data_IF_335437512501
#
_entry.id   IF_335437512501
#
_cell.length_a   1.000
_cell.length_b   1.000
_cell.length_c   1.000
_cell.angle_alpha   90.00
_cell.angle_beta   90.00
_cell.angle_gamma   90.00
#
_symmetry.space_group_name_H-M   'P 1'
#
loop_
_entity.id
_entity.type
_entity.pdbx_description
1 polymer ?
#
# COMPACT_ATOMS: atom_id res chain seq x y z
N UNK A 1 -20.18 3.81 7.59
CA UNK A 1 -19.97 3.23 8.49
C UNK A 1 -18.52 3.53 8.66
N UNK A 2 -18.36 4.18 9.59
CA UNK A 2 -16.98 4.34 10.27
C UNK A 2 -15.80 3.76 10.51
N UNK A 3 -14.30 4.23 10.22
CA UNK A 3 -13.48 3.50 10.52
C UNK A 3 -12.81 3.71 11.96
N UNK A 4 -11.86 2.68 13.17
CA UNK A 4 -11.88 2.98 14.18
C UNK A 4 -10.45 2.08 13.92
N UNK A 5 -9.02 2.44 14.84
CA UNK A 5 -7.67 2.08 14.44
C UNK A 5 -7.21 2.95 13.92
N UNK A 6 -5.78 2.86 13.82
CA UNK A 6 -4.52 4.13 13.31
C UNK A 6 -4.36 3.96 11.94
N UNK A 7 -3.47 5.34 11.31
CA UNK A 7 -2.65 5.02 10.51
C UNK A 7 -1.60 5.40 10.89
N UNK A 8 -0.15 4.50 10.55
CA UNK A 8 0.68 4.87 10.64
C UNK A 8 2.07 4.45 9.68
N UNK A 9 2.60 5.77 10.10
CA UNK A 9 3.89 6.44 8.92
C UNK A 9 5.26 6.20 9.55
N UNK A 10 5.56 5.52 8.56
CA UNK A 10 6.81 5.39 8.61
C UNK A 10 8.03 5.10 7.47
N UNK A 11 9.45 5.42 7.85
CA UNK A 11 10.34 4.87 6.71
C UNK A 11 11.41 3.98 6.85
N UNK A 12 11.46 3.23 5.50
CA UNK A 12 11.74 2.15 5.22
C UNK A 12 11.17 0.72 4.17
N UNK A 13 11.69 0.09 3.60
CA UNK A 13 11.45 -1.16 3.09
C UNK A 13 10.75 -2.17 3.61
N UNK A 14 11.11 -2.38 5.00
CA UNK A 14 10.15 -3.27 6.44
C UNK A 14 9.11 -2.89 6.60
N UNK A 15 7.85 -4.06 6.76
CA UNK A 15 6.44 -3.67 6.87
C UNK A 15 6.57 -3.65 8.37
N UNK A 16 5.05 -2.13 9.13
CA UNK A 16 5.86 -2.23 10.40
C UNK A 16 5.55 -3.49 11.04
N UNK A 17 4.70 -4.73 10.81
CA UNK A 17 4.84 -5.79 11.35
C UNK A 17 6.01 -7.03 11.22
N UNK A 18 6.83 -6.53 10.03
CA UNK A 18 8.05 -7.06 10.21
C UNK A 18 9.24 -6.93 11.10
N UNK A 19 9.16 -5.45 11.26
CA UNK A 19 9.99 -3.96 12.48
C UNK A 19 9.71 -4.28 13.98
N UNK A 20 8.59 -4.96 14.23
CA UNK A 20 7.92 -4.89 15.78
C UNK A 20 7.16 -6.24 15.60
N UNK A 21 7.66 -7.48 15.38
CA UNK A 21 6.93 -8.77 15.57
C UNK A 21 6.54 -8.97 16.41
N UNK A 22 6.61 -8.53 17.60
CA UNK A 22 6.31 -9.10 19.04
C UNK A 22 4.62 -8.27 19.21
N UNK A 23 4.28 -7.17 18.53
CA UNK A 23 3.14 -6.29 18.87
C UNK A 23 2.10 -7.20 17.70
N UNK A 24 1.39 -8.05 18.49
CA UNK A 24 0.42 -9.16 17.30
C UNK A 24 -0.55 -8.12 16.83
N UNK A 25 -1.39 -7.01 17.24
CA UNK A 25 -2.11 -6.19 16.44
C UNK A 25 -1.45 -5.50 14.98
N UNK A 26 -0.37 -5.34 14.97
CA UNK A 26 -0.23 -5.28 13.68
C UNK A 26 -0.16 -6.08 12.21
N UNK A 27 -0.49 -7.19 12.81
CA UNK A 27 0.00 -8.50 11.43
C UNK A 27 -1.48 -8.07 10.76
N UNK A 28 -2.29 -7.71 11.28
CA UNK A 28 -3.97 -7.44 10.48
C UNK A 28 -3.61 -6.40 9.63
N UNK A 29 -2.73 -5.50 9.82
CA UNK A 29 -2.89 -4.42 9.43
C UNK A 29 -2.23 -4.32 7.67
N UNK A 30 -3.23 -3.28 6.92
CA UNK A 30 -3.12 -3.18 5.38
C UNK A 30 -2.35 -2.07 5.42
N UNK A 31 -1.06 -2.48 4.27
CA UNK A 31 -0.26 -1.01 3.70
C UNK A 31 -0.89 -1.26 2.69
N UNK A 32 -1.16 1.13 2.87
CA UNK A 32 -1.98 1.48 2.16
C UNK A 32 -1.26 2.49 0.71
N UNK A 33 -0.29 2.63 1.33
CA UNK A 33 0.90 3.36 0.26
C UNK A 33 2.31 2.76 0.67
N UNK A 34 3.09 2.46 -0.62
CA UNK A 34 4.34 1.84 -0.22
C UNK A 34 5.57 2.58 -1.25
N UNK A 35 6.90 3.14 -0.22
CA UNK A 35 7.54 3.91 -1.03
C UNK A 35 7.32 4.89 -1.17
N UNK A 36 6.33 5.82 -1.02
CA UNK A 36 5.93 7.21 -1.72
C UNK A 36 7.25 8.07 -0.89
N UNK A 37 7.00 8.98 -1.62
CA UNK A 37 8.06 10.11 -1.62
C UNK A 37 9.50 9.87 -1.05
N UNK A 38 10.42 9.35 -1.22
CA UNK A 38 11.44 8.54 -1.03
C UNK A 38 11.68 7.55 0.83
N UNK A 39 10.84 6.85 0.10
CA UNK A 39 10.69 5.71 1.18
C UNK A 39 9.83 5.11 2.12
N UNK A 40 8.60 6.58 2.21
CA UNK A 40 7.46 6.11 3.42
C UNK A 40 6.97 5.06 2.90
N UNK A 41 6.41 4.57 4.30
CA UNK A 41 5.07 3.96 4.01
C UNK A 41 3.46 4.22 5.27
N UNK A 42 2.64 3.94 5.01
CA UNK A 42 1.79 4.44 5.64
C UNK A 42 0.94 2.73 6.04
N UNK A 43 0.87 2.73 7.02
CA UNK A 43 -0.15 1.23 7.23
C UNK A 43 -0.95 1.64 8.08
N UNK A 44 -2.30 0.95 7.64
CA UNK A 44 -3.40 0.51 8.04
C UNK A 44 -3.61 0.11 9.45
N UNK A 45 -3.93 0.31 10.86
CA UNK A 45 -3.47 -1.23 11.63
C UNK A 45 -4.90 -0.77 12.45
N UNK A 46 -5.92 -2.22 12.48
CA UNK A 46 -7.04 -1.75 13.53
C UNK A 46 -7.02 -2.55 14.74
N UNK A 47 -6.20 -1.22 15.37
CA UNK A 47 -5.43 -1.03 16.86
C UNK A 47 -5.68 0.22 17.32
N UNK A 48 -6.24 0.99 18.37
CA UNK A 48 -5.42 2.41 18.40
C UNK A 48 -4.62 2.32 19.27
N UNK A 49 -3.71 3.48 19.29
CA UNK A 49 -2.41 3.90 20.29
C UNK A 49 -2.76 3.47 21.13
N UNK A 50 -3.58 3.68 21.90
CA UNK A 50 -4.17 3.41 23.34
C UNK A 50 -4.15 1.51 23.68
N UNK A 51 -4.29 0.97 22.85
CA UNK A 51 -4.33 -0.83 22.29
C UNK A 51 -2.73 -1.25 22.07
N UNK A 52 -1.84 -0.42 22.11
CA UNK A 52 -0.63 -0.98 21.36
C UNK A 52 0.68 -0.52 23.10
N UNK A 53 1.15 -1.01 22.87
CA UNK A 53 2.85 -0.70 24.16
C UNK A 53 2.80 0.35 23.90
N UNK A 54 2.99 1.34 25.04
CA UNK A 54 3.46 3.14 25.64
C UNK A 54 4.64 3.67 24.68
N UNK A 55 5.45 2.69 24.17
CA UNK A 55 6.19 2.75 23.26
C UNK A 55 6.54 2.46 22.15
N UNK A 56 5.74 2.12 21.48
CA UNK A 56 5.26 1.58 20.05
C UNK A 56 6.12 2.13 19.18
N UNK A 57 5.52 4.18 19.58
CA UNK A 57 5.91 4.75 18.58
C UNK A 57 7.35 5.04 18.61
N UNK A 58 8.13 5.03 19.90
CA UNK A 58 9.23 5.14 20.05
C UNK A 58 10.39 3.57 19.39
N UNK A 59 9.67 2.94 19.77
CA UNK A 59 10.54 1.34 19.25
C UNK A 59 10.66 1.56 17.58
N UNK A 60 9.32 2.00 16.93
CA UNK A 60 9.33 1.93 15.91
C UNK A 60 10.44 3.22 14.84
N UNK A 61 10.49 4.34 15.62
CA UNK A 61 11.36 5.25 15.06
C UNK A 61 12.85 4.35 15.50
N UNK A 62 12.73 3.98 16.41
CA UNK A 62 14.37 3.37 17.05
C UNK A 62 14.54 2.30 15.83
N UNK A 63 13.47 1.48 15.44
CA UNK A 63 13.96 0.13 14.50
C UNK A 63 14.16 0.75 13.09
N UNK A 64 13.58 2.37 12.58
CA UNK A 64 13.70 2.66 11.21
C UNK A 64 14.85 3.86 11.39
N UNK A 65 15.08 3.89 12.43
CA UNK A 65 15.94 5.45 13.03
C UNK A 65 15.60 6.99 11.77
N UNK A 66 14.21 6.54 11.94
CA UNK A 66 13.99 7.85 11.43
C UNK A 66 12.62 8.69 12.11
N UNK A 67 12.17 9.94 11.98
CA UNK A 67 10.81 10.14 12.53
C UNK A 67 9.21 9.34 12.08
N UNK A 68 8.71 8.97 13.42
CA UNK A 68 7.10 8.59 12.77
C UNK A 68 6.16 9.36 13.51
N UNK A 69 5.26 9.01 13.08
CA UNK A 69 3.79 9.70 12.86
C UNK A 69 2.68 8.78 12.81
N UNK A 70 1.58 8.78 13.48
CA UNK A 70 0.69 8.02 13.96
C UNK A 70 -0.71 9.17 13.73
N UNK A 71 -1.55 8.69 13.47
CA UNK A 71 -3.01 9.52 13.70
C UNK A 71 -3.84 8.45 14.06
N UNK A 72 -4.69 8.05 15.31
CA UNK A 72 -5.48 6.99 15.75
C UNK A 72 -7.05 8.06 15.43
N UNK A 73 -7.96 7.23 14.48
CA UNK A 73 -8.91 7.81 13.81
C UNK A 73 -10.49 7.32 14.32
N UNK A 74 -11.12 7.76 15.44
CA UNK A 74 -12.62 7.51 16.08
C UNK A 74 -13.34 7.69 15.06
N UNK A 75 -14.28 6.52 14.80
CA UNK A 75 -14.99 6.60 13.64
C UNK A 75 -15.42 7.22 12.64
N UNK A 76 -14.26 7.65 12.06
CA UNK A 76 -14.18 8.29 11.08
C UNK A 76 -14.57 9.51 11.19
N UNK A 77 -14.77 10.37 12.78
CA UNK A 77 -14.60 11.62 12.54
C UNK A 77 -14.01 12.68 13.09
N UNK A 78 -13.20 11.95 14.27
CA UNK A 78 -12.34 12.82 14.72
C UNK A 78 -10.90 12.22 14.72
N UNK A 79 -9.35 12.49 14.77
CA UNK A 79 -8.19 11.66 14.98
C UNK A 79 -7.60 12.70 16.04
N UNK A 80 -6.50 11.60 16.76
CA UNK A 80 -6.14 11.90 17.65
C UNK A 80 -4.44 11.89 16.68
N UNK A 81 -3.57 12.95 16.59
CA UNK A 81 -2.66 13.19 15.81
C UNK A 81 -1.09 12.74 16.54
N UNK A 82 -0.42 12.06 16.37
CA UNK A 82 0.92 12.10 17.57
C UNK A 82 2.06 11.94 16.63
N UNK A 83 3.35 12.16 16.85
CA UNK A 83 4.90 11.86 16.41
C UNK A 83 5.83 12.39 17.14
N UNK A 84 6.52 11.40 17.11
CA UNK A 84 8.24 10.98 17.76
C UNK A 84 9.04 11.94 16.61
N UNK A 85 9.73 12.31 16.93
CA UNK A 85 11.31 13.01 15.91
C UNK A 85 12.57 12.04 16.73
N UNK A 86 13.41 12.31 15.51
CA UNK A 86 14.56 11.77 16.73
C UNK A 86 15.22 12.35 16.87
N UNK A 87 15.59 13.94 16.71
CA UNK A 87 15.84 14.92 17.13
C UNK A 87 14.77 16.16 17.27
N UNK A 88 13.29 15.77 16.90
CA UNK A 88 12.06 17.11 17.28
C UNK A 88 11.46 16.25 18.65
N UNK A 89 10.85 17.21 19.29
CA UNK A 89 10.29 16.82 20.54
C UNK A 89 8.79 15.76 20.11
N UNK A 90 8.12 15.53 20.99
CA UNK A 90 7.20 14.87 20.80
C UNK A 90 6.25 16.41 20.79
N UNK A 91 4.89 15.53 19.95
CA UNK A 91 4.23 16.68 20.03
C UNK A 91 2.68 15.69 19.36
N UNK A 92 1.36 16.22 19.65
CA UNK A 92 0.05 15.97 19.28
C UNK A 92 -0.53 16.96 19.11
N UNK A 93 -1.85 16.52 18.48
CA UNK A 93 -3.08 17.58 18.34
C UNK A 93 -4.08 16.99 17.69
N UNK A 94 -5.28 17.17 17.99
CA UNK A 94 -6.65 16.97 17.37
C UNK A 94 -6.91 17.36 16.31
N UNK A 95 -7.73 16.48 15.12
CA UNK A 95 -8.61 16.49 13.51
C UNK A 95 -9.92 16.73 14.44
N UNK A 96 -10.61 17.49 14.09
CA UNK A 96 -12.30 17.57 14.34
C UNK A 96 -12.35 17.35 15.67
N UNK A 97 -11.73 18.35 16.79
CA UNK A 97 -11.69 17.83 18.23
C UNK A 97 -13.00 18.29 19.13
N UNK A 98 -14.55 18.97 18.06
CA UNK A 98 -15.30 18.80 18.23
C UNK A 98 -16.23 17.43 18.47
N UNK A 99 -15.91 16.83 17.23
CA UNK A 99 -16.09 15.52 17.21
C UNK A 99 -15.84 14.20 17.99
N UNK A 100 -14.01 14.66 18.17
CA UNK A 100 -13.83 13.92 19.44
C UNK A 100 -14.17 14.15 20.78
N UNK A 101 -14.87 15.33 21.34
CA UNK A 101 -15.53 15.40 22.36
C UNK A 101 -16.69 14.57 22.64
N UNK A 102 -17.51 14.44 21.63
CA UNK A 102 -18.71 13.08 21.92
C UNK A 102 -18.05 11.53 22.09
N UNK A 103 -16.95 11.27 21.67
CA UNK A 103 -16.05 9.69 21.94
C UNK A 103 -16.26 9.92 23.77
N UNK A 104 -15.71 11.17 24.44
CA UNK A 104 -14.89 11.40 25.91
C UNK A 104 -16.16 12.14 26.40
N UNK A 105 -17.19 12.72 26.31
CA UNK A 105 -18.43 12.90 27.15
C UNK A 105 -19.62 12.63 26.37
N UNK A 106 -20.44 11.42 26.66
CA UNK A 106 -21.34 10.68 26.54
C UNK A 106 -22.53 11.53 26.12
N UNK A 107 -23.38 11.91 25.48
CA UNK A 107 -24.78 12.62 25.10
C UNK A 107 -25.45 11.94 26.30
N UNK A 108 -26.30 12.57 26.86
CA UNK A 108 -27.65 12.15 27.92
C UNK A 108 -28.73 11.75 26.85
N UNK A 109 -29.51 10.31 27.54
CA UNK A 109 -30.35 10.19 26.26
C UNK A 109 -31.28 11.67 26.35
N UNK A 110 -32.30 11.71 25.13
CA UNK A 110 -33.39 12.83 25.01
C UNK A 110 -34.65 12.35 25.82
N UNK A 111 -34.36 11.11 26.75
CA UNK A 111 -35.77 10.69 27.73
C UNK A 111 -35.79 11.13 29.30
N UNK A 112 -36.63 11.87 29.80
CA UNK A 112 -36.29 12.03 31.30
C UNK A 112 -36.19 10.28 32.24
N UNK A 113 -36.54 10.46 33.75
CA UNK A 113 -36.34 9.66 34.31
C UNK A 113 -37.05 8.65 34.02
N UNK A 114 -38.45 8.88 33.97
CA UNK A 114 -39.70 8.52 33.61
C UNK A 114 -40.26 7.74 31.93
N UNK A 115 -38.95 8.28 31.05
CA UNK A 115 -38.89 7.62 29.97
C UNK A 115 -39.61 8.74 28.90
N UNK A 116 -40.13 9.51 29.20
CA UNK A 116 -40.59 10.28 28.62
C UNK A 116 -39.53 10.93 27.29
N UNK A 117 -40.14 11.45 26.21
CA UNK A 117 -39.62 11.95 25.42
C UNK A 117 -38.86 13.46 25.47
N UNK A 118 -37.98 13.99 25.31
CA UNK A 118 -38.18 15.72 26.16
C UNK A 118 -37.96 16.15 24.61
N UNK A 119 -37.77 16.38 23.52
CA UNK A 119 -38.20 16.39 22.50
C UNK A 119 -36.47 16.53 21.43
N UNK A 120 -36.58 16.86 20.66
CA UNK A 120 -35.34 16.68 19.26
C UNK A 120 -34.78 18.20 19.18
N UNK A 121 -35.33 19.26 20.13
CA UNK A 121 -34.18 20.63 20.56
C UNK A 121 -33.90 20.49 21.71
N UNK A 122 -34.41 19.43 22.72
CA UNK A 122 -33.81 19.13 24.20
C UNK A 122 -32.00 18.87 24.18
N UNK A 123 -31.88 20.05 25.26
CA UNK A 123 -30.16 20.26 25.27
C UNK A 123 -29.73 20.07 27.14
N UNK A 124 -29.18 19.37 26.83
CA UNK A 124 -28.68 19.05 28.47
C UNK A 124 -27.63 19.70 28.95
N UNK A 125 -28.13 20.73 30.09
CA UNK A 125 -27.27 21.71 30.53
C UNK A 125 -25.85 21.21 31.41
N UNK A 126 -25.82 20.03 31.68
CA UNK A 126 -24.96 19.17 32.60
C UNK A 126 -24.09 18.47 31.38
N UNK A 127 -24.73 18.09 30.47
CA UNK A 127 -23.87 17.51 29.21
C UNK A 127 -22.96 18.64 28.57
N UNK A 128 -23.44 19.78 28.13
CA UNK A 128 -23.09 21.13 27.57
C UNK A 128 -21.45 21.63 28.43
N UNK A 129 -21.75 21.59 29.67
CA UNK A 129 -21.28 21.56 30.33
C UNK A 129 -19.94 20.88 30.90
N UNK A 130 -20.22 19.80 30.71
CA UNK A 130 -19.21 18.10 30.31
C UNK A 130 -18.46 18.27 29.30
N UNK A 131 -19.24 18.17 28.43
CA UNK A 131 -18.29 18.45 27.13
C UNK A 131 -17.62 19.54 27.11
N UNK A 132 -17.80 21.05 27.77
CA UNK A 132 -16.97 22.27 27.02
C UNK A 132 -15.51 22.17 27.84
N UNK A 133 -15.97 21.57 29.28
CA UNK A 133 -14.74 20.99 30.24
C UNK A 133 -13.81 19.82 29.67
N UNK A 134 -14.87 19.17 29.04
CA UNK A 134 -13.52 17.73 28.23
C UNK A 134 -12.84 18.28 27.11
N UNK A 135 -13.63 19.43 26.37
CA UNK A 135 -12.41 20.34 25.26
C UNK A 135 -12.04 21.07 25.79
N UNK A 136 -11.95 21.70 26.45
CA UNK A 136 -11.16 22.41 27.44
C UNK A 136 -10.08 21.58 27.68
N UNK A 137 -9.95 20.55 28.78
CA UNK A 137 -9.01 19.80 29.08
C UNK A 137 -8.02 18.92 27.76
N UNK A 138 -8.69 18.33 26.51
CA UNK A 138 -8.13 18.45 25.17
C UNK A 138 -7.39 19.38 25.07
N UNK A 139 -7.79 20.66 24.67
CA UNK A 139 -6.81 21.38 24.79
C UNK A 139 -5.95 22.11 25.04
N UNK A 140 -5.73 21.99 26.44
CA UNK A 140 -4.64 22.18 27.48
C UNK A 140 -3.66 20.85 27.32
N UNK A 141 -4.03 19.89 27.12
CA UNK A 141 -2.98 18.57 27.07
C UNK A 141 -2.17 18.78 25.63
N UNK A 142 -2.85 19.30 24.31
CA UNK A 142 -2.53 18.97 23.45
C UNK A 142 -2.35 19.91 22.39
N UNK A 143 -1.52 20.35 21.27
CA UNK A 143 -0.84 21.26 20.95
C UNK A 143 -2.13 21.55 19.74
N UNK A 144 -2.19 23.22 19.21
CA UNK A 144 -3.06 23.85 18.62
C UNK A 144 -3.16 24.55 17.58
N UNK A 145 -3.55 25.38 16.41
CA UNK A 145 -3.17 26.23 15.56
C UNK A 145 -2.43 26.14 14.91
N UNK A 146 -1.32 27.23 15.02
CA UNK A 146 -0.04 27.52 14.71
C UNK A 146 0.91 26.58 15.28
N UNK A 147 1.05 26.14 16.82
CA UNK A 147 1.99 25.46 17.33
C UNK A 147 1.94 24.08 16.65
N UNK A 148 0.87 23.36 16.62
CA UNK A 148 0.52 22.19 16.12
C UNK A 148 1.01 22.40 14.55
N UNK A 149 0.89 23.22 13.88
CA UNK A 149 1.59 22.99 12.58
C UNK A 149 3.19 23.46 12.52
N UNK A 150 3.13 24.02 13.49
CA UNK A 150 4.86 24.05 13.37
C UNK A 150 5.79 23.38 13.92
N UNK A 151 5.33 22.46 14.63
CA UNK A 151 5.51 20.85 15.39
C UNK A 151 5.86 20.09 13.92
N UNK A 152 4.06 20.10 13.09
CA UNK A 152 4.17 19.16 12.23
C UNK A 152 4.93 19.47 11.30
N UNK A 153 5.25 20.67 10.44
CA UNK A 153 6.41 21.30 9.79
C UNK A 153 7.71 21.20 10.11
N UNK A 154 8.44 21.16 11.53
CA UNK A 154 9.41 20.57 12.04
C UNK A 154 9.84 18.71 12.06
N UNK A 155 9.08 18.22 12.09
CA UNK A 155 8.98 17.12 12.33
C UNK A 155 9.11 16.71 10.70
N UNK A 156 8.15 17.04 9.69
CA UNK A 156 8.36 17.08 8.39
C UNK A 156 9.86 17.19 8.04
N UNK A 157 10.14 18.20 8.31
CA UNK A 157 11.85 18.26 7.72
C UNK A 157 12.94 17.78 8.24
N UNK A 158 12.61 17.70 9.70
CA UNK A 158 13.82 16.42 10.28
C UNK A 158 13.86 14.62 9.48
N UNK A 159 12.20 14.59 8.98
CA UNK A 159 12.37 13.35 8.19
C UNK A 159 12.45 13.74 6.83
N UNK A 160 13.33 14.71 6.59
CA UNK A 160 13.95 14.90 5.07
C UNK A 160 12.64 15.32 3.73
N UNK A 161 11.60 15.51 4.33
CA UNK A 161 10.71 16.24 3.38
C UNK A 161 10.35 17.55 3.28
N UNK A 162 9.41 17.46 2.32
CA UNK A 162 8.86 19.05 2.07
C UNK A 162 7.85 19.95 2.63
N UNK A 163 7.74 20.01 3.57
CA UNK A 163 6.53 20.24 3.53
C UNK A 163 6.21 21.76 2.87
N UNK A 164 5.04 21.71 2.89
CA UNK A 164 4.28 23.36 3.02
C UNK A 164 4.42 24.38 3.85
N UNK A 165 4.24 25.79 3.50
CA UNK A 165 4.30 26.85 4.62
C UNK A 165 3.38 26.55 5.64
N UNK A 166 3.93 26.88 7.03
CA UNK A 166 3.51 26.32 8.90
C UNK A 166 1.66 26.86 8.52
N UNK A 167 1.58 28.03 8.04
CA UNK A 167 0.04 28.48 7.44
C UNK A 167 -0.85 28.06 7.02
N UNK A 168 -0.02 26.99 5.62
CA UNK A 168 -1.18 26.42 4.59
C UNK A 168 -1.29 24.98 5.64
N UNK A 169 -0.92 24.42 6.33
CA UNK A 169 -0.46 23.23 7.25
C UNK A 169 -1.51 23.75 8.32
N UNK A 170 -1.43 24.87 9.05
CA UNK A 170 -2.61 25.54 9.98
C UNK A 170 -3.77 25.56 9.55
N UNK A 171 -4.06 25.91 7.98
CA UNK A 171 -5.39 25.90 7.49
C UNK A 171 -6.03 24.27 7.36
N UNK A 172 -4.87 23.37 6.66
CA UNK A 172 -5.95 22.07 6.89
C UNK A 172 -5.88 21.31 7.99
N UNK A 173 -5.29 21.58 9.49
CA UNK A 173 -5.70 21.23 10.52
C UNK A 173 -6.98 21.72 11.39
N UNK A 174 -7.12 23.38 10.42
CA UNK A 174 -8.26 23.29 11.19
C UNK A 174 -9.75 23.38 10.36
N UNK A 175 -9.88 22.95 9.39
CA UNK A 175 -10.89 22.35 8.37
C UNK A 175 -11.68 21.34 9.55
N UNK A 176 -12.77 21.39 9.37
CA UNK A 176 -13.40 20.31 9.24
C UNK A 176 -14.09 19.59 8.01
N UNK A 177 -14.24 18.02 8.22
CA UNK A 177 -14.62 17.38 6.85
C UNK A 177 -15.64 16.44 7.21
N UNK A 178 -16.31 15.65 6.38
CA UNK A 178 -17.16 14.57 6.48
C UNK A 178 -16.36 12.88 7.22
N UNK A 179 -15.16 12.79 6.44
CA UNK A 179 -14.32 11.82 7.04
C UNK A 179 -13.04 12.75 7.68
N UNK A 180 -12.51 12.78 8.68
CA UNK A 180 -11.07 12.92 9.07
C UNK A 180 -10.19 12.33 8.68
N UNK A 181 -10.26 11.07 7.72
CA UNK A 181 -9.43 9.99 7.44
C UNK A 181 -8.98 11.48 5.91
N UNK A 182 -10.08 11.76 5.19
CA UNK A 182 -9.22 12.68 4.07
C UNK A 182 -8.73 14.38 4.91
N UNK A 183 -9.06 14.60 6.22
CA UNK A 183 -8.68 15.61 6.47
C UNK A 183 -6.54 15.27 6.69
N UNK A 184 -6.85 13.75 7.28
CA UNK A 184 -5.72 13.35 7.75
C UNK A 184 -4.37 13.29 6.41
N UNK A 185 -5.07 12.44 5.38
CA UNK A 185 -4.15 12.77 4.28
C UNK A 185 -4.23 13.78 3.40
N UNK A 186 -4.58 14.67 3.70
CA UNK A 186 -4.61 16.28 3.26
C UNK A 186 -3.55 17.01 4.25
N UNK A 187 -3.20 16.27 5.48
CA UNK A 187 -2.29 17.00 6.35
C UNK A 187 -0.73 16.60 5.90
N UNK A 188 -0.87 14.97 5.53
CA UNK A 188 0.16 13.96 5.29
C UNK A 188 0.60 15.01 3.62
N UNK A 189 -0.07 15.09 2.58
CA UNK A 189 0.22 15.43 1.79
C UNK A 189 0.83 16.61 1.94
N UNK A 190 0.23 17.92 3.11
CA UNK A 190 1.10 19.19 3.34
C UNK A 190 2.13 19.03 3.50
N UNK A 191 2.70 17.82 4.69
CA UNK A 191 3.90 17.44 5.00
C UNK A 191 5.10 17.16 4.03
N UNK A 192 4.36 16.18 2.59
CA UNK A 192 5.34 16.28 1.93
C UNK A 192 5.03 14.59 1.59
N UNK A 193 4.46 13.53 2.33
CA UNK A 193 4.46 12.50 1.93
C UNK A 193 3.39 12.55 1.23
N UNK A 194 3.31 12.82 -0.14
CA UNK A 194 2.68 12.63 -1.38
C UNK A 194 2.01 10.90 -1.99
N UNK A 195 0.26 10.88 -0.69
CA UNK A 195 -0.19 9.52 -0.82
C UNK A 195 -0.98 9.90 -2.20
N UNK A 196 -1.18 11.47 -2.70
CA UNK A 196 -1.64 11.64 -4.07
C UNK A 196 -0.69 10.93 -5.33
N UNK A 197 0.26 10.58 -4.94
CA UNK A 197 1.41 10.20 -5.92
C UNK A 197 1.16 8.49 -6.05
N UNK A 198 -0.03 8.29 -7.31
CA UNK A 198 -0.32 6.88 -7.09
C UNK A 198 1.34 6.45 -7.44
N UNK A 199 2.11 5.57 -6.33
CA UNK A 199 3.06 5.37 -7.27
C UNK A 199 3.17 4.57 -8.91
N UNK A 200 4.34 5.03 -9.64
CA UNK A 200 4.32 4.28 -10.80
C UNK A 200 3.88 2.92 -11.11
N UNK A 201 3.10 1.86 -11.65
CA UNK A 201 2.82 0.91 -11.42
C UNK A 201 4.37 0.51 -11.97
N UNK A 202 5.36 -0.27 -11.36
CA UNK A 202 6.20 -0.91 -11.89
C UNK A 202 5.91 -1.76 -13.22
N UNK A 203 7.50 -0.71 -14.31
CA UNK A 203 7.21 -1.58 -15.70
C UNK A 203 7.01 -2.96 -15.43
N UNK A 204 7.01 -3.11 -16.26
CA UNK A 204 6.79 -4.82 -16.58
C UNK A 204 8.67 -5.30 -16.70
N UNK A 205 9.44 -4.64 -16.89
CA UNK A 205 11.30 -4.42 -16.56
C UNK A 205 11.39 -4.99 -14.86
N UNK A 206 10.80 -3.96 -14.60
CA UNK A 206 10.96 -3.80 -13.12
C UNK A 206 10.31 -4.57 -12.02
N UNK A 207 9.21 -5.39 -12.68
CA UNK A 207 8.83 -6.32 -12.13
C UNK A 207 9.75 -7.57 -12.30
N UNK A 208 9.76 -7.88 -13.35
CA UNK A 208 10.82 -8.68 -13.61
C UNK A 208 12.57 -9.21 -12.99
N UNK A 209 12.67 -7.56 -13.26
CA UNK A 209 14.13 -7.22 -12.46
C UNK A 209 13.76 -7.47 -11.27
N UNK A 210 12.82 -7.61 -10.36
CA UNK A 210 12.66 -7.95 -8.92
C UNK A 210 12.82 -9.34 -8.79
N UNK A 211 11.49 -10.02 -9.71
CA UNK A 211 11.54 -11.64 -9.52
C UNK A 211 12.81 -12.79 -9.80
N UNK A 212 13.44 -11.82 -11.45
CA UNK A 212 14.82 -12.57 -11.55
C UNK A 212 15.92 -11.77 -10.88
N UNK A 213 15.70 -10.97 -10.46
CA UNK A 213 17.31 -10.71 -9.74
C UNK A 213 17.75 -9.88 -11.16
N UNK A 214 17.76 -9.82 -11.79
CA UNK A 214 18.34 -9.46 -13.40
C UNK A 214 17.74 -8.18 -14.21
N UNK A 215 18.26 -7.25 -15.06
CA UNK A 215 17.39 -6.23 -15.68
C UNK A 215 17.56 -6.63 -16.59
N UNK A 216 15.98 -6.64 -17.18
CA UNK A 216 15.82 -7.25 -18.82
C UNK A 216 15.83 -5.69 -19.31
N UNK A 217 16.65 -5.87 -20.62
CA UNK A 217 17.70 -5.70 -21.69
C UNK A 217 16.94 -4.98 -22.86
N UNK A 218 16.29 -6.14 -23.26
CA UNK A 218 15.51 -6.39 -24.38
C UNK A 218 14.24 -7.64 -24.70
N UNK A 219 13.61 -7.73 -25.58
CA UNK A 219 12.50 -9.09 -25.76
C UNK A 219 13.41 -9.33 -27.60
N UNK A 220 13.84 -10.43 -27.87
CA UNK A 220 14.10 -10.27 -29.34
C UNK A 220 13.13 -11.66 -29.67
N UNK A 221 12.61 -11.36 -31.23
CA UNK A 221 11.91 -12.86 -31.29
C UNK A 221 12.87 -13.18 -32.63
N UNK A 222 12.93 -14.45 -32.35
CA UNK A 222 13.77 -15.25 -33.50
C UNK A 222 13.15 -16.48 -33.69
N UNK A 223 13.53 -17.17 -35.10
CA UNK A 223 12.90 -17.94 -35.48
C UNK A 223 13.21 -19.19 -34.35
N UNK A 224 12.44 -20.25 -34.81
CA UNK A 224 11.98 -21.75 -33.81
C UNK A 224 13.52 -21.96 -34.15
N UNK A 225 14.46 -22.25 -33.29
CA UNK A 225 15.46 -23.47 -33.20
C UNK A 225 15.21 -24.51 -33.18
N UNK A 226 15.54 -25.48 -34.33
CA UNK A 226 15.37 -26.59 -34.17
C UNK A 226 15.38 -27.73 -33.24
N UNK A 227 14.29 -28.57 -32.87
CA UNK A 227 14.56 -29.37 -31.87
C UNK A 227 15.61 -30.84 -31.91
N UNK A 228 16.47 -31.02 -31.23
CA UNK A 228 16.92 -32.38 -31.84
C UNK A 228 15.95 -33.97 -31.74
N UNK A 229 15.77 -34.45 -32.56
CA UNK A 229 14.95 -35.44 -32.31
C UNK A 229 13.48 -35.79 -32.78
N UNK A 230 12.47 -34.20 -32.99
CA UNK A 230 11.40 -33.91 -33.05
C UNK A 230 11.41 -33.77 -34.57
N UNK A 231 10.50 -34.26 -35.65
CA UNK A 231 9.76 -34.09 -36.87
C UNK A 231 9.02 -32.98 -37.29
N UNK A 232 8.73 -32.47 -36.06
CA UNK A 232 7.63 -31.49 -36.34
C UNK A 232 8.41 -30.25 -36.99
N UNK A 233 7.84 -29.85 -38.13
CA UNK A 233 8.41 -28.79 -38.55
C UNK A 233 7.51 -27.24 -38.46
N UNK A 234 8.29 -27.20 -36.98
CA UNK A 234 7.76 -25.72 -36.48
C UNK A 234 7.90 -24.74 -37.03
N UNK A 235 8.36 -23.96 -38.37
CA UNK A 235 9.09 -22.96 -38.66
C UNK A 235 8.23 -22.11 -38.86
N UNK A 236 6.88 -22.12 -38.10
CA UNK A 236 6.38 -20.64 -37.97
C UNK A 236 5.92 -20.11 -36.86
N UNK A 237 6.44 -21.01 -35.57
CA UNK A 237 6.30 -20.77 -34.51
C UNK A 237 7.66 -20.04 -33.89
N UNK A 238 7.93 -18.39 -33.71
CA UNK A 238 9.11 -17.57 -33.05
C UNK A 238 9.16 -17.97 -31.54
N UNK A 239 10.50 -18.21 -31.25
CA UNK A 239 10.61 -18.06 -30.14
C UNK A 239 11.52 -16.32 -29.59
N UNK A 240 11.13 -16.34 -28.01
CA UNK A 240 11.53 -15.29 -27.09
C UNK A 240 12.49 -15.73 -27.12
N UNK A 241 13.88 -14.67 -27.01
CA UNK A 241 15.53 -14.38 -26.92
C UNK A 241 15.35 -13.08 -25.24
N UNK A 242 14.93 -13.07 -24.57
CA UNK A 242 14.92 -12.68 -23.45
C UNK A 242 16.48 -12.18 -22.78
N UNK A 243 17.12 -11.14 -22.95
CA UNK A 243 18.53 -10.37 -22.85
C UNK A 243 18.62 -9.62 -21.48
N UNK A 244 18.93 -10.06 -20.60
CA UNK A 244 19.29 -9.42 -18.64
C UNK A 244 20.57 -9.13 -19.40
N UNK A 245 21.22 -8.13 -18.65
CA UNK A 245 22.57 -7.56 -18.67
C UNK A 245 23.65 -8.10 -18.40
N UNK A 246 23.48 -9.15 -17.18
CA UNK A 246 24.43 -9.73 -16.80
C UNK A 246 24.12 -11.08 -16.81
N UNK A 247 23.02 -11.34 -17.33
CA UNK A 247 23.04 -13.04 -17.53
C UNK A 247 23.07 -13.59 -18.63
N UNK A 248 23.24 -14.59 -18.99
CA UNK A 248 22.65 -15.66 -20.19
C UNK A 248 21.53 -15.18 -21.13
N UNK A 249 21.52 -15.41 -21.94
CA UNK A 249 20.44 -15.25 -23.27
C UNK A 249 19.37 -16.44 -22.52
N UNK A 250 18.22 -15.97 -21.95
CA UNK A 250 16.99 -16.54 -22.04
C UNK A 250 16.25 -16.70 -23.18
N UNK A 251 16.18 -18.38 -23.58
CA UNK A 251 15.24 -18.37 -24.93
C UNK A 251 13.69 -18.83 -24.36
N UNK A 252 12.51 -19.05 -24.67
CA UNK A 252 11.46 -19.00 -24.32
C UNK A 252 10.60 -19.57 -25.46
N UNK A 253 10.58 -21.07 -25.56
CA UNK A 253 9.94 -21.22 -27.06
C UNK A 253 8.12 -21.69 -27.10
N UNK A 254 7.76 -21.45 -27.60
CA UNK A 254 5.96 -21.51 -27.17
C UNK A 254 5.45 -23.18 -27.34
N UNK A 255 6.68 -23.95 -27.62
CA UNK A 255 6.07 -25.19 -28.54
C UNK A 255 5.41 -26.26 -27.72
N UNK A 256 4.97 -26.09 -26.16
CA UNK A 256 4.87 -27.47 -25.61
C UNK A 256 3.82 -26.95 -24.44
N UNK A 257 2.55 -26.05 -24.67
CA UNK A 257 1.63 -25.58 -23.88
C UNK A 257 2.70 -24.63 -22.59
N UNK A 258 3.57 -24.90 -22.46
CA UNK A 258 4.40 -24.53 -21.46
C UNK A 258 5.25 -23.65 -21.56
N UNK A 259 5.14 -22.22 -21.20
CA UNK A 259 6.55 -21.20 -21.82
C UNK A 259 7.68 -22.13 -20.83
N UNK A 260 8.87 -22.69 -21.28
CA UNK A 260 9.67 -23.08 -20.73
C UNK A 260 11.47 -21.78 -21.27
N UNK A 261 11.30 -21.33 -19.85
CA UNK A 261 12.82 -20.53 -19.77
C UNK A 261 13.94 -21.28 -19.59
N UNK A 262 14.31 -21.45 -21.08
CA UNK A 262 15.91 -22.74 -20.83
C UNK A 262 17.03 -21.57 -21.14
N UNK A 263 18.46 -21.59 -20.49
CA UNK A 263 19.75 -20.90 -20.99
C UNK A 263 19.71 -21.72 -22.31
N UNK A 264 19.65 -20.52 -22.68
CA UNK A 264 20.37 -20.82 -24.44
C UNK A 264 21.37 -22.17 -24.70
N UNK A 265 21.67 -22.04 -23.53
CA UNK A 265 22.73 -23.23 -23.76
C UNK A 265 22.72 -24.67 -23.46
N UNK A 266 21.66 -25.31 -23.23
CA UNK A 266 21.17 -26.54 -22.74
C UNK A 266 20.23 -26.97 -23.62
N UNK A 267 20.14 -27.97 -24.04
CA UNK A 267 19.36 -29.06 -25.35
C UNK A 267 18.39 -29.48 -24.83
N UNK A 268 17.36 -29.42 -25.79
CA UNK A 268 15.74 -30.09 -24.99
C UNK A 268 16.00 -31.75 -24.77
N UNK A 269 15.12 -31.93 -23.90
CA UNK A 269 15.23 -33.33 -23.38
C UNK A 269 13.18 -33.31 -23.80
N UNK A 270 12.73 -34.11 -24.33
CA UNK A 270 11.45 -35.32 -24.18
C UNK A 270 10.44 -34.79 -23.61
N UNK A 271 9.25 -34.51 -24.26
CA UNK A 271 7.78 -34.02 -24.01
C UNK A 271 6.73 -33.54 -25.20
N UNK A 272 5.74 -34.20 -25.34
CA UNK A 272 4.96 -34.07 -26.47
C UNK A 272 3.74 -33.13 -26.56
N UNK A 273 3.70 -32.37 -27.62
CA UNK A 273 2.69 -31.23 -28.28
C UNK A 273 1.49 -30.79 -26.85
N UNK A 274 1.37 -29.57 -27.20
CA UNK A 274 0.15 -28.49 -28.24
C UNK A 274 0.55 -27.19 -27.87
N UNK A 275 -0.10 -26.15 -28.43
CA UNK A 275 -0.06 -25.15 -28.95
C UNK A 275 -0.57 -23.63 -28.55
N UNK A 276 -0.23 -22.73 -27.81
CA UNK A 276 -1.04 -21.42 -27.16
C UNK A 276 -0.35 -20.18 -27.61
N UNK A 277 0.71 -20.25 -28.29
CA UNK A 277 1.56 -18.85 -28.57
C UNK A 277 1.84 -18.37 -29.88
N UNK A 278 0.79 -18.90 -30.81
CA UNK A 278 0.58 -18.40 -32.08
C UNK A 278 -0.60 -17.22 -32.13
N UNK A 279 -1.64 -16.82 -30.97
CA UNK A 279 -2.69 -15.88 -30.62
C UNK A 279 -1.89 -14.38 -30.42
N UNK A 280 -0.50 -14.33 -30.03
CA UNK A 280 0.55 -13.13 -29.74
C UNK A 280 1.48 -12.94 -30.70
N UNK A 281 1.74 -13.61 -31.75
CA UNK A 281 2.64 -13.40 -32.84
C UNK A 281 2.48 -12.38 -33.50
N UNK A 282 3.30 -10.87 -33.42
CA UNK A 282 2.83 -9.50 -33.24
C UNK A 282 2.67 -8.69 -33.14
N UNK A 283 2.03 -9.15 -31.37
CA UNK A 283 0.76 -8.64 -30.64
C UNK A 283 1.58 -7.47 -29.76
N UNK A 284 1.34 -6.48 -29.89
CA UNK A 284 2.20 -5.75 -28.60
C UNK A 284 1.62 -5.96 -27.28
N UNK A 285 2.53 -5.78 -26.51
CA UNK A 285 2.47 -5.92 -24.94
C UNK A 285 1.45 -4.45 -24.53
N UNK A 286 0.16 -4.72 -23.81
CA UNK A 286 -0.46 -3.96 -23.83
C UNK A 286 -0.82 -3.67 -21.97
N UNK A 287 -0.20 -4.95 -21.01
CA UNK A 287 -0.52 -4.27 -19.66
C UNK A 287 0.19 -5.68 -19.04
N UNK A 288 0.30 -5.68 -18.15
CA UNK A 288 1.22 -6.78 -17.19
C UNK A 288 0.81 -6.79 -15.79
N UNK A 289 0.49 -7.87 -14.97
CA UNK A 289 0.37 -7.83 -13.59
C UNK A 289 0.63 -8.74 -12.61
N UNK A 290 0.69 -8.61 -11.98
CA UNK A 290 1.53 -10.00 -11.07
C UNK A 290 0.71 -10.85 -10.40
N UNK A 291 0.85 -12.54 -10.28
CA UNK A 291 -0.08 -13.19 -9.47
C UNK A 291 0.75 -13.13 -8.07
N UNK A 292 -0.14 -13.16 -7.13
CA UNK A 292 0.17 -13.67 -5.75
C UNK A 292 -0.48 -14.56 -5.14
N UNK A 293 -0.75 -16.02 -5.09
CA UNK A 293 -1.52 -16.42 -4.79
C UNK A 293 -1.55 -16.31 -2.75
N UNK A 294 -2.40 -16.38 -2.32
CA UNK A 294 -2.48 -16.44 -1.15
C UNK A 294 -2.57 -17.30 -0.28
N UNK A 295 -2.80 -19.01 -1.10
CA UNK A 295 -2.88 -20.39 -1.42
C UNK A 295 -2.29 -21.10 -1.90
N UNK A 296 -1.66 -20.58 -2.96
CA UNK A 296 -0.87 -21.10 -3.96
C UNK A 296 0.72 -20.97 -3.76
N UNK A 297 1.52 -21.90 -3.75
CA UNK A 297 3.03 -21.64 -4.11
C UNK A 297 3.46 -21.15 -5.20
N UNK A 298 2.51 -20.12 -5.54
CA UNK A 298 3.38 -19.88 -7.18
C UNK A 298 3.31 -18.32 -7.15
N UNK A 299 4.50 -17.91 -7.61
CA UNK A 299 5.08 -16.59 -7.76
C UNK A 299 4.74 -16.80 -9.55
N UNK A 300 3.86 -15.55 -9.58
CA UNK A 300 4.07 -15.46 -11.17
C UNK A 300 3.60 -13.96 -12.11
N UNK A 301 3.13 -14.03 -12.98
CA UNK A 301 3.14 -12.79 -14.16
C UNK A 301 1.98 -12.87 -14.87
N UNK A 302 0.77 -12.03 -15.16
CA UNK A 302 -0.02 -11.94 -16.75
C UNK A 302 0.54 -11.11 -17.53
N UNK A 303 0.92 -11.40 -18.73
CA UNK A 303 1.50 -10.37 -19.56
C UNK A 303 0.46 -10.53 -20.73
N UNK A 304 -0.52 -9.10 -21.04
CA UNK A 304 -1.31 -8.79 -21.91
C UNK A 304 -0.58 -8.83 -23.20
N UNK A 305 -1.21 -8.88 -24.04
CA UNK A 305 -1.09 -8.82 -25.76
C UNK A 305 -2.62 -8.46 -26.29
N UNK A 306 -2.93 -7.18 -26.53
CA UNK A 306 -4.41 -7.02 -26.98
C UNK A 306 -5.30 -7.46 -26.34
N UNK A 307 -6.41 -8.08 -26.58
CA UNK A 307 -7.52 -8.75 -25.54
C UNK A 307 -6.81 -10.45 -25.14
N UNK A 308 -5.66 -10.59 -25.43
CA UNK A 308 -5.09 -12.03 -24.75
C UNK A 308 -4.05 -11.68 -23.65
N UNK A 309 -4.36 -12.75 -22.89
CA UNK A 309 -3.66 -13.21 -21.15
C UNK A 309 -2.45 -14.42 -21.54
N UNK A 310 -0.88 -13.75 -21.53
CA UNK A 310 -0.29 -14.97 -20.91
C UNK A 310 0.10 -15.13 -20.02
N UNK A 311 -0.06 -16.19 -19.18
CA UNK A 311 0.26 -16.10 -17.24
C UNK A 311 1.87 -17.08 -17.31
N UNK A 312 2.19 -16.27 -16.91
CA UNK A 312 3.66 -17.16 -16.48
C UNK A 312 3.53 -17.20 -14.74
N UNK A 313 4.01 -18.52 -14.37
CA UNK A 313 3.83 -18.82 -13.01
C UNK A 313 5.01 -20.18 -12.98
N UNK A 314 5.87 -19.24 -11.41
CA UNK A 314 6.74 -20.24 -11.03
C UNK A 314 6.30 -22.01 -10.15
N UNK A 315 6.66 -22.77 -10.12
CA UNK A 315 6.10 -23.49 -9.10
C UNK A 315 7.08 -24.61 -8.71
N UNK A 316 7.58 -24.66 -7.60
CA UNK A 316 8.90 -25.81 -7.44
C UNK A 316 10.46 -25.63 -7.44
N UNK A 317 10.48 -24.15 -8.11
CA UNK A 317 11.57 -23.53 -9.04
C UNK A 317 11.61 -23.64 -10.24
N UNK A 318 10.81 -24.19 -10.92
CA UNK A 318 10.74 -24.24 -12.51
C UNK A 318 9.28 -23.19 -13.10
N UNK A 319 9.79 -22.79 -14.09
CA UNK A 319 8.60 -21.81 -15.01
C UNK A 319 7.92 -22.13 -15.43
N UNK A 320 6.11 -22.41 -15.80
CA UNK A 320 5.61 -22.34 -16.63
C UNK A 320 4.79 -21.21 -17.22
N UNK A 321 4.42 -21.26 -18.33
CA UNK A 321 3.66 -20.14 -18.77
C UNK A 321 2.21 -20.52 -18.92
N UNK A 322 1.13 -20.44 -19.39
CA UNK A 322 0.05 -20.99 -19.71
C UNK A 322 -0.70 -19.77 -20.39
N UNK A 323 -1.53 -19.99 -21.52
CA UNK A 323 -2.96 -19.11 -21.89
C UNK A 323 -3.73 -19.36 -21.22
N UNK A 324 -4.65 -18.33 -20.86
CA UNK A 324 -5.69 -18.17 -19.64
C UNK A 324 -6.98 -17.57 -20.92
N UNK A 325 -7.69 -18.43 -21.96
CA UNK A 325 -8.52 -18.03 -22.10
C UNK A 325 -10.03 -17.80 -21.87
N UNK A 326 -9.58 -17.85 -20.07
CA UNK A 326 -10.82 -18.20 -19.56
C UNK A 326 -11.02 -17.08 -18.07
N UNK A 327 -9.48 -15.98 -17.64
CA UNK A 327 -9.60 -15.37 -17.02
C UNK A 327 -10.06 -13.96 -17.29
N UNK A 328 -11.72 -14.06 -17.48
CA UNK A 328 -12.55 -12.80 -17.55
C UNK A 328 -11.27 -12.31 -16.23
N UNK A 329 -11.42 -11.06 -16.16
CA UNK A 329 -10.53 -10.01 -15.04
C UNK A 329 -12.09 -10.23 -14.29
N UNK A 330 -13.02 -10.84 -13.01
CA UNK A 330 -13.84 -10.29 -12.10
C UNK A 330 -13.47 -8.87 -12.22
N UNK A 331 -14.34 -8.26 -12.71
CA UNK A 331 -14.48 -6.49 -12.44
C UNK A 331 -13.44 -6.10 -11.33
N UNK A 332 -12.55 -5.65 -11.60
CA UNK A 332 -11.79 -5.21 -10.56
C UNK A 332 -12.29 -3.29 -10.89
N UNK A 333 -13.24 -3.58 -9.85
CA UNK A 333 -13.86 -2.03 -9.50
C UNK A 333 -13.63 -0.67 -9.78
N UNK A 334 -14.44 0.10 -10.65
CA UNK A 334 -15.26 0.98 -9.88
C UNK A 334 -15.24 1.20 -8.48
#
# INVERSE_FOLDING_TARGET
MGFWGSYVIHRGEALVWDLLPEVPELRDGDLEYDQVSGGWQVTRIWASSGDLPDTFLTDLRDATGAPVLAADILDSSAAYVHAVGVGTPFWDTWLDIDAAVAYSALPSSPFDEDGNHLGDDWVDPKYEAEAAATRQRMLAETLSGAAAAAAAVAWAREAGLSPAPVAAVEAVLATTGTFVEDQFFTVLNRLGVDTFAVPARPTVAELLSGLIGHRLEGVDVVAHQPVRGEHLSHAAAPDLLWRFGDHPLLISCGCRHEVELRSVTVSPGQGSAYDPAEAFVGARLSGAAPLFGKYAQAEGAVLRFGEGDLVIRSAGGDWAATLDDGVHPRRWLS
#
